data_IF_662676543067
#
_entry.id   IF_662676543067
#
_cell.length_a   1.000
_cell.length_b   1.000
_cell.length_c   1.000
_cell.angle_alpha   90.00
_cell.angle_beta   90.00
_cell.angle_gamma   90.00
#
_symmetry.space_group_name_H-M   'P 1'
#
loop_
_entity.id
_entity.type
_entity.pdbx_description
1 polymer ?
#
# COMPACT_ATOMS: atom_id res chain seq x y z
N UNK A 1 -21.31 -29.78 -36.91
CA UNK A 1 -21.63 -28.35 -35.74
C UNK A 1 -21.36 -27.42 -36.34
N UNK A 2 -22.42 -26.39 -36.55
CA UNK A 2 -22.52 -25.03 -37.29
C UNK A 2 -21.06 -24.21 -36.42
N UNK A 3 -20.42 -23.88 -37.91
CA UNK A 3 -19.26 -22.70 -37.30
C UNK A 3 -20.00 -21.22 -36.65
N UNK A 4 -21.02 -21.08 -36.59
CA UNK A 4 -21.86 -19.83 -36.21
C UNK A 4 -22.04 -20.17 -34.81
N UNK A 5 -22.62 -21.24 -34.64
CA UNK A 5 -22.71 -21.23 -32.63
C UNK A 5 -21.20 -20.95 -32.04
N UNK A 6 -20.23 -22.18 -32.68
CA UNK A 6 -18.69 -21.95 -31.84
C UNK A 6 -18.13 -19.97 -32.09
N UNK A 7 -18.11 -19.72 -33.14
CA UNK A 7 -18.29 -18.14 -33.42
C UNK A 7 -18.92 -17.16 -31.87
N UNK A 8 -20.36 -17.44 -32.24
CA UNK A 8 -21.07 -16.56 -30.78
C UNK A 8 -20.83 -17.07 -29.24
N UNK A 9 -20.57 -17.78 -29.15
CA UNK A 9 -19.91 -18.55 -27.87
C UNK A 9 -18.54 -18.21 -27.00
N UNK A 10 -17.60 -18.17 -29.01
CA UNK A 10 -16.27 -17.16 -28.57
C UNK A 10 -16.18 -16.03 -28.38
N UNK A 11 -17.65 -15.24 -29.12
CA UNK A 11 -17.80 -13.79 -28.75
C UNK A 11 -18.25 -13.45 -27.36
N UNK A 12 -19.67 -14.28 -26.77
CA UNK A 12 -19.82 -14.27 -25.73
C UNK A 12 -18.91 -14.37 -24.45
N UNK A 13 -17.97 -15.45 -24.78
CA UNK A 13 -16.40 -15.45 -23.59
C UNK A 13 -15.97 -14.35 -24.04
N UNK A 14 -15.64 -13.60 -24.61
CA UNK A 14 -14.61 -12.56 -24.86
C UNK A 14 -15.20 -10.98 -24.38
N UNK A 15 -16.46 -11.08 -24.24
CA UNK A 15 -17.14 -9.97 -23.69
C UNK A 15 -17.32 -10.54 -22.14
N UNK A 16 -17.29 -11.92 -21.52
CA UNK A 16 -17.50 -11.89 -20.24
C UNK A 16 -16.29 -11.81 -19.92
N UNK A 17 -14.89 -12.10 -20.25
CA UNK A 17 -13.71 -10.97 -20.22
C UNK A 17 -13.78 -9.40 -20.08
N UNK A 18 -14.31 -9.02 -20.53
CA UNK A 18 -14.98 -7.44 -20.71
C UNK A 18 -15.18 -6.61 -19.13
N UNK A 19 -14.20 -5.87 -18.51
CA UNK A 19 -14.69 -4.91 -17.84
C UNK A 19 -14.16 -5.99 -16.34
N UNK A 20 -12.66 -6.32 -16.24
CA UNK A 20 -12.08 -5.93 -15.08
C UNK A 20 -12.21 -4.49 -14.80
N UNK A 21 -13.24 -4.21 -13.99
CA UNK A 21 -12.95 -2.30 -13.70
C UNK A 21 -11.85 -2.34 -13.18
N UNK A 22 -10.51 -1.73 -13.52
CA UNK A 22 -9.42 -0.90 -12.88
C UNK A 22 -9.93 -0.32 -11.10
N UNK A 23 -9.41 -1.03 -10.57
CA UNK A 23 -9.89 -0.91 -9.13
C UNK A 23 -8.99 0.47 -8.89
N UNK A 24 -9.67 1.59 -9.03
CA UNK A 24 -8.94 2.68 -8.47
C UNK A 24 -8.92 2.54 -7.19
N UNK A 25 -8.21 3.77 -6.46
CA UNK A 25 -7.63 3.92 -5.04
C UNK A 25 -9.24 3.57 -4.27
N UNK A 26 -10.96 3.74 -4.90
CA UNK A 26 -11.67 4.14 -4.61
C UNK A 26 -11.89 3.00 -4.03
N UNK A 27 -11.42 1.62 -4.70
CA UNK A 27 -12.31 0.51 -3.92
C UNK A 27 -11.22 -0.45 -3.01
N UNK A 28 -10.14 0.16 -2.26
CA UNK A 28 -9.46 0.06 -1.08
C UNK A 28 -10.44 -0.33 -0.32
N UNK A 29 -10.36 -0.91 0.61
CA UNK A 29 -11.04 -1.51 1.83
C UNK A 29 -10.06 -1.11 3.25
N UNK A 30 -10.64 -0.52 4.15
CA UNK A 30 -9.45 0.07 5.28
C UNK A 30 -10.54 -0.49 6.28
N UNK A 31 -10.02 -1.32 7.41
CA UNK A 31 -9.82 -1.48 8.97
C UNK A 31 -11.09 -0.96 9.64
N UNK A 32 -12.19 -1.13 10.47
CA UNK A 32 -12.74 -0.36 11.10
C UNK A 32 -12.33 0.44 12.21
N UNK A 33 -12.49 1.64 12.68
CA UNK A 33 -12.09 2.67 13.04
C UNK A 33 -11.60 3.47 12.75
N UNK A 34 -10.85 3.45 11.10
CA UNK A 34 -10.29 4.49 10.44
C UNK A 34 -11.28 5.54 9.81
N UNK A 35 -11.04 6.44 9.77
CA UNK A 35 -11.72 7.45 9.53
C UNK A 35 -10.70 7.87 8.02
N UNK A 36 -11.78 8.03 6.74
CA UNK A 36 -10.93 8.54 5.96
C UNK A 36 -11.04 10.05 5.45
N UNK A 37 -9.62 10.79 5.21
CA UNK A 37 -9.33 11.92 5.54
C UNK A 37 -9.59 12.59 3.76
N UNK A 38 -9.40 11.79 2.52
CA UNK A 38 -9.07 11.80 1.25
C UNK A 38 -7.88 11.46 0.70
N UNK A 39 -8.05 11.56 -0.75
CA UNK A 39 -6.51 11.05 -1.17
C UNK A 39 -5.31 9.88 -0.91
N UNK A 40 -6.29 9.26 -0.16
CA UNK A 40 -5.44 8.04 -0.06
C UNK A 40 -4.67 7.38 1.64
N UNK A 41 -5.41 8.76 2.16
CA UNK A 41 -5.21 9.00 3.58
C UNK A 41 -6.30 8.94 4.73
N UNK A 42 -5.90 7.69 5.92
CA UNK A 42 -6.65 7.17 6.56
C UNK A 42 -6.19 7.61 8.07
N UNK A 43 -6.76 7.67 9.28
CA UNK A 43 -6.60 7.65 10.41
C UNK A 43 -7.18 6.92 11.58
N UNK A 44 -6.59 6.40 12.29
CA UNK A 44 -7.59 5.70 13.65
C UNK A 44 -7.13 6.75 14.85
N UNK A 45 -7.84 7.29 15.48
CA UNK A 45 -7.14 8.14 16.09
C UNK A 45 -7.37 7.10 17.61
N UNK A 46 -8.37 6.32 17.57
CA UNK A 46 -8.01 5.68 19.08
C UNK A 46 -6.97 4.66 19.08
N UNK A 47 -6.26 4.03 18.02
CA UNK A 47 -5.10 3.91 17.96
C UNK A 47 -3.87 4.51 17.73
N UNK A 48 -4.35 5.83 17.22
CA UNK A 48 -2.75 6.55 17.00
C UNK A 48 -2.22 6.59 15.49
N UNK A 49 -3.22 5.72 15.01
CA UNK A 49 -1.98 4.76 13.27
C UNK A 49 -2.52 6.08 12.31
N UNK A 50 -1.82 6.17 11.30
CA UNK A 50 -1.85 6.57 9.74
C UNK A 50 -1.75 5.55 8.95
N UNK A 51 -2.41 5.67 7.92
CA UNK A 51 -2.07 5.12 7.03
C UNK A 51 -2.05 5.25 5.44
N UNK A 52 -1.23 5.93 4.68
CA UNK A 52 -0.86 6.42 3.28
C UNK A 52 -0.87 6.28 2.29
N UNK A 53 -1.37 6.21 1.14
CA UNK A 53 -1.53 5.83 0.10
C UNK A 53 -1.13 6.43 -1.11
N UNK A 54 -0.16 6.32 -1.48
CA UNK A 54 0.27 7.07 -2.21
C UNK A 54 0.72 6.61 -4.23
N UNK A 55 0.46 7.05 -5.08
CA UNK A 55 0.75 7.14 -6.20
C UNK A 55 2.80 7.12 -6.25
N UNK A 56 3.14 5.35 -6.39
CA UNK A 56 5.01 5.94 -6.15
C UNK A 56 5.21 6.80 -7.08
N UNK A 57 4.78 7.29 -8.50
CA UNK A 57 5.13 8.51 -9.05
C UNK A 57 5.37 9.65 -8.52
N UNK A 58 4.12 10.26 -7.48
CA UNK A 58 4.19 11.11 -6.98
C UNK A 58 4.74 11.23 -5.90
N UNK A 59 5.35 10.02 -5.16
CA UNK A 59 6.23 10.15 -4.41
C UNK A 59 7.93 10.00 -4.40
N UNK A 60 8.70 11.75 -5.31
CA UNK A 60 9.29 11.68 -5.62
C UNK A 60 10.78 11.66 -4.86
N UNK A 61 10.76 11.07 -3.52
CA UNK A 61 11.70 10.86 -2.25
C UNK A 61 12.11 9.34 -2.17
N UNK A 62 10.82 8.48 -3.36
CA UNK A 62 10.74 7.11 -2.30
C UNK A 62 12.05 6.00 -2.71
N UNK A 63 13.19 7.13 -4.10
CA UNK A 63 14.41 6.03 -4.23
C UNK A 63 15.29 6.86 -2.66
N UNK A 64 14.59 7.27 -1.90
CA UNK A 64 15.77 8.43 -0.80
C UNK A 64 14.69 7.75 0.24
N UNK A 65 13.78 7.00 0.47
CA UNK A 65 12.90 6.20 1.40
C UNK A 65 13.38 5.07 1.31
N UNK A 66 14.15 4.51 0.64
CA UNK A 66 14.86 3.38 0.76
C UNK A 66 15.86 3.12 0.73
N UNK A 67 16.86 4.88 0.64
CA UNK A 67 17.98 4.65 0.85
C UNK A 67 18.11 5.06 2.58
N UNK A 68 19.43 4.76 2.97
CA UNK A 68 19.60 5.62 3.90
C UNK A 68 20.34 7.05 4.08
N UNK A 69 19.57 8.02 3.53
CA UNK A 69 19.96 9.33 3.25
C UNK A 69 20.20 10.07 5.12
N UNK A 70 21.80 10.13 5.13
CA UNK A 70 21.70 10.83 6.08
C UNK A 70 21.52 12.20 6.36
N UNK A 71 21.48 12.66 5.45
CA UNK A 71 21.09 14.31 5.78
C UNK A 71 19.11 14.76 6.16
N UNK A 72 18.38 13.26 5.70
CA UNK A 72 17.23 13.57 6.78
C UNK A 72 17.65 12.62 7.99
N UNK A 73 17.48 12.55 9.02
CA UNK A 73 17.32 11.87 9.82
C UNK A 73 16.09 10.39 10.09
N UNK A 74 16.29 9.97 8.52
CA UNK A 74 15.49 9.07 8.09
C UNK A 74 16.72 7.50 8.81
N UNK A 75 15.96 6.90 9.30
CA UNK A 75 17.27 5.59 9.33
C UNK A 75 16.24 4.15 8.76
N UNK A 76 16.39 3.57 8.16
CA UNK A 76 15.82 2.31 7.31
C UNK A 76 16.44 0.96 7.81
N UNK A 77 15.62 0.15 8.12
CA UNK A 77 15.93 -1.71 8.01
C UNK A 77 14.97 -2.26 7.51
N UNK A 78 15.52 -3.44 7.42
CA UNK A 78 14.42 -4.39 6.96
C UNK A 78 13.07 -4.46 8.03
N UNK A 79 11.74 -5.02 7.66
CA UNK A 79 10.71 -5.03 8.14
C UNK A 79 10.73 -6.69 8.47
N UNK A 80 9.91 -7.00 9.47
CA UNK A 80 9.77 -8.13 9.61
C UNK A 80 8.78 -9.00 8.82
N UNK A 81 7.99 -7.93 8.27
CA UNK A 81 7.16 -8.61 7.00
C UNK A 81 7.81 -8.85 5.94
N UNK A 82 7.07 -9.12 4.76
CA UNK A 82 8.36 -9.63 3.46
C UNK A 82 8.38 -8.32 3.07
N UNK A 83 9.46 -7.86 2.00
CA UNK A 83 9.65 -6.71 1.05
C UNK A 83 8.98 -5.77 2.01
N UNK A 84 8.78 -5.66 2.87
CA UNK A 84 9.14 -4.21 4.15
C UNK A 84 9.99 -2.94 4.64
N UNK A 85 10.06 -2.13 5.24
CA UNK A 85 10.72 -1.47 5.83
C UNK A 85 10.64 -0.27 6.95
N UNK A 86 11.44 -0.81 8.08
CA UNK A 86 11.09 0.39 9.16
C UNK A 86 11.36 1.12 8.90
N UNK A 87 10.99 2.62 9.46
CA UNK A 87 11.78 3.20 9.55
C UNK A 87 11.37 4.48 10.98
N UNK A 88 12.44 5.43 11.48
CA UNK A 88 12.33 6.37 12.23
C UNK A 88 12.36 8.00 11.07
N UNK A 89 11.28 8.99 11.53
CA UNK A 89 11.59 9.84 11.41
C UNK A 89 12.32 10.86 12.46
N UNK A 90 13.47 11.16 12.56
CA UNK A 90 14.20 11.96 13.40
C UNK A 90 13.29 13.69 13.62
N UNK A 91 12.46 14.30 12.45
CA UNK A 91 12.55 15.45 11.84
C UNK A 91 10.72 15.56 12.20
N UNK A 92 9.88 14.58 12.26
CA UNK A 92 8.84 14.69 12.31
C UNK A 92 8.71 13.52 13.43
N UNK A 93 9.49 13.35 14.20
CA UNK A 93 9.56 12.14 15.34
C UNK A 93 8.21 11.19 15.05
N UNK A 94 8.52 10.13 14.20
CA UNK A 94 7.76 9.63 14.08
C UNK A 94 8.45 8.23 13.62
N UNK A 95 7.71 6.90 13.56
CA UNK A 95 7.77 5.68 13.36
C UNK A 95 7.35 5.08 12.46
N UNK A 96 7.26 4.17 11.71
CA UNK A 96 6.38 3.35 10.86
C UNK A 96 6.54 2.23 10.32
N UNK A 97 6.12 1.69 8.95
CA UNK A 97 6.48 0.56 7.88
C UNK A 97 5.81 1.15 6.65
N UNK A 98 6.87 0.98 5.90
CA UNK A 98 6.65 1.59 4.20
C UNK A 98 6.68 0.07 3.34
N UNK A 99 5.69 0.26 2.88
CA UNK A 99 5.33 -0.66 1.61
C UNK A 99 5.78 -0.35 0.29
N UNK A 100 5.96 -1.32 -0.61
CA UNK A 100 5.47 -1.06 -2.51
C UNK A 100 4.31 -2.04 -2.40
N UNK A 101 3.36 -2.14 -2.86
CA UNK A 101 2.62 -2.43 -3.70
C UNK A 101 1.98 -2.36 -5.21
N UNK A 102 1.56 -3.54 -5.54
CA UNK A 102 0.49 -3.09 -6.77
C UNK A 102 -0.75 -3.61 -7.01
N UNK A 103 -1.37 -2.56 -7.38
CA UNK A 103 -3.15 -2.52 -7.58
C UNK A 103 -3.29 -2.14 -9.06
N UNK A 104 -3.54 -3.20 -9.82
CA UNK A 104 -4.06 -3.06 -11.05
C UNK A 104 -3.10 -2.33 -12.07
N UNK A 105 -1.90 -2.86 -11.92
CA UNK A 105 -1.03 -2.73 -12.87
C UNK A 105 -0.40 -0.83 -12.18
N UNK A 106 -0.70 -0.69 -11.53
CA UNK A 106 -0.07 0.40 -10.71
C UNK A 106 0.99 0.05 -9.57
N UNK A 107 2.29 1.03 -9.37
CA UNK A 107 2.47 0.66 -7.97
C UNK A 107 2.35 2.12 -7.17
N UNK A 108 1.61 1.29 -5.69
CA UNK A 108 1.69 2.51 -4.72
C UNK A 108 2.47 2.02 -3.52
N UNK A 109 2.65 3.32 -3.25
CA UNK A 109 3.79 3.02 -1.61
C UNK A 109 2.49 3.63 -0.25
N UNK A 110 2.14 2.22 0.55
CA UNK A 110 1.79 2.15 1.71
C UNK A 110 2.72 2.81 2.82
N UNK A 111 2.08 3.69 3.58
CA UNK A 111 2.88 4.22 4.62
C UNK A 111 1.75 4.17 5.78
N UNK A 112 2.61 3.33 6.78
CA UNK A 112 2.19 3.29 7.79
C UNK A 112 2.53 3.57 9.10
N UNK A 113 2.27 4.21 9.77
CA UNK A 113 2.90 5.04 11.17
C UNK A 113 1.92 5.78 12.39
N UNK A 114 2.93 5.69 13.67
CA UNK A 114 2.23 6.39 14.44
C UNK A 114 2.26 7.55 14.38
N UNK A 115 1.52 8.24 14.85
CA UNK A 115 1.06 9.98 14.98
C UNK A 115 1.43 10.93 16.50
N UNK A 116 0.91 12.06 16.37
CA UNK A 116 1.21 12.52 17.50
C UNK A 116 2.35 12.03 18.29
N UNK A 117 3.47 11.85 18.14
CA UNK A 117 4.68 11.48 19.08
C UNK A 117 4.13 10.28 20.30
N UNK A 118 3.25 9.40 19.85
CA UNK A 118 3.22 8.74 20.78
C UNK A 118 3.31 7.50 20.66
N UNK A 119 3.61 6.79 21.35
CA UNK A 119 4.75 5.24 21.81
C UNK A 119 3.99 4.11 21.24
N UNK A 120 3.14 3.81 19.89
CA UNK A 120 2.79 2.83 19.48
C UNK A 120 3.67 2.28 19.42
N UNK A 121 3.53 0.60 20.08
CA UNK A 121 4.65 0.05 19.80
C UNK A 121 4.77 -0.91 18.36
N UNK A 122 5.41 -1.33 17.75
CA UNK A 122 5.94 -1.24 16.05
C UNK A 122 5.36 -2.54 16.05
N UNK A 123 4.70 -3.88 16.70
CA UNK A 123 3.75 -4.71 16.42
C UNK A 123 2.53 -4.27 16.15
N UNK A 124 1.54 -3.29 16.82
CA UNK A 124 0.51 -3.11 16.17
C UNK A 124 0.66 -2.34 14.63
N UNK A 125 1.80 -1.48 14.38
CA UNK A 125 1.78 -1.17 13.17
C UNK A 125 1.61 -2.34 12.01
N UNK A 126 2.34 -3.28 12.59
CA UNK A 126 2.37 -4.64 11.75
C UNK A 126 1.21 -5.11 11.16
N UNK A 127 0.22 -5.47 12.78
CA UNK A 127 -0.91 -5.90 12.79
C UNK A 127 -1.53 -4.87 12.06
N UNK A 128 -1.69 -3.62 11.78
CA UNK A 128 -2.41 -3.09 11.07
C UNK A 128 -2.45 -3.35 9.50
N UNK A 129 -1.39 -3.30 9.29
CA UNK A 129 -0.70 -2.92 7.85
C UNK A 129 -1.04 -4.36 7.31
N UNK A 130 -0.66 -5.87 7.83
CA UNK A 130 -1.04 -6.61 7.94
C UNK A 130 -2.31 -7.45 7.61
N UNK A 131 -3.25 -6.77 8.27
CA UNK A 131 -4.52 -6.67 7.85
C UNK A 131 -5.18 -5.95 6.78
N UNK A 132 -4.62 -4.79 6.42
CA UNK A 132 -4.68 -3.68 5.37
C UNK A 132 -4.79 -4.74 4.17
N UNK A 133 -3.71 -5.61 4.45
CA UNK A 133 -3.37 -6.37 3.14
C UNK A 133 -4.05 -7.45 2.89
N UNK A 134 -4.29 -8.31 4.25
CA UNK A 134 -5.18 -9.55 4.00
C UNK A 134 -6.71 -8.81 3.31
N UNK A 135 -6.95 -7.48 3.70
CA UNK A 135 -8.46 -7.24 3.47
C UNK A 135 -8.69 -6.58 2.01
N UNK A 136 -7.34 -6.16 1.55
CA UNK A 136 -7.45 -6.00 -0.01
C UNK A 136 -6.53 -6.79 -0.55
N UNK A 137 -6.66 -8.23 -0.74
CA UNK A 137 -5.51 -9.30 -1.38
C UNK A 137 -4.05 -8.91 -1.85
N UNK A 138 -3.29 -7.95 -0.85
CA UNK A 138 -2.22 -7.54 -1.72
C UNK A 138 -0.81 -8.61 -0.93
N UNK A 139 0.02 -8.21 -1.77
CA UNK A 139 1.14 -8.52 -1.50
C UNK A 139 2.31 -7.54 -2.26
N UNK A 140 3.35 -7.30 -0.81
CA UNK A 140 4.76 -6.48 -0.69
C UNK A 140 5.45 -7.10 -2.05
N UNK A 141 5.28 -5.64 -3.08
CA UNK A 141 6.68 -6.29 -3.94
C UNK A 141 8.16 -5.44 -3.40
N UNK A 142 9.14 -6.58 -4.33
CA UNK A 142 10.47 -6.24 -3.71
C UNK A 142 10.72 -5.03 -4.37
N UNK A 143 11.44 -3.98 -4.00
CA UNK A 143 11.29 -2.93 -4.36
C UNK A 143 13.09 -2.65 -5.29
N UNK A 144 13.68 -3.51 -5.25
CA UNK A 144 14.92 -3.72 -5.66
C UNK A 144 14.03 -4.43 -7.00
N UNK A 145 13.63 -4.91 -7.59
CA UNK A 145 12.65 -5.60 -8.79
C UNK A 145 12.46 -4.37 -9.69
N UNK A 146 12.54 -3.17 -9.43
CA UNK A 146 11.60 -1.65 -10.38
C UNK A 146 12.90 -1.13 -11.01
N UNK A 147 12.94 -1.06 -11.97
CA UNK A 147 13.39 -0.62 -13.02
C UNK A 147 13.03 1.32 -13.11
#
# INVERSE_FOLDING_TARGET
>A
MNLTKISLAILILICAIGMVAAAEISDIKIADGFENLGDGNYENDANHIKLDIMDKKDVNPIKDVFKNDSSVKYTLVAGKLNNTFNYTDGVNEQAGIVELVKINDKEYVIDCYAYNNDTVPLDKIYDTLEEFNKLNDLTPVDPSTLE
#
